data_IF_043727556926
#
_entry.id   IF_043727556926
#
_cell.length_a   1.000
_cell.length_b   1.000
_cell.length_c   1.000
_cell.angle_alpha   90.00
_cell.angle_beta   90.00
_cell.angle_gamma   90.00
#
_symmetry.space_group_name_H-M   'P 1'
#
loop_
_entity.id
_entity.type
_entity.pdbx_description
1 polymer ?
#
# COMPACT_ATOMS: atom_id res chain seq x y z
N UNK A 1 -23.11 60.88 28.04
CA UNK A 1 -22.88 59.82 29.26
C UNK A 1 -22.75 58.68 28.68
N UNK A 2 -21.04 58.17 28.37
CA UNK A 2 -20.89 56.87 27.03
C UNK A 2 -20.40 55.37 28.66
N UNK A 3 -21.14 54.50 28.30
CA UNK A 3 -21.11 53.40 29.30
C UNK A 3 -19.54 52.79 28.50
N UNK A 4 -18.94 52.97 29.01
CA UNK A 4 -17.45 52.08 28.64
C UNK A 4 -17.74 50.69 28.63
N UNK A 5 -17.75 50.38 28.06
CA UNK A 5 -18.14 48.42 28.33
C UNK A 5 -16.85 48.24 28.41
N UNK A 6 -16.79 48.01 29.74
CA UNK A 6 -15.32 47.11 30.47
C UNK A 6 -15.42 45.82 29.66
N UNK A 7 -14.84 45.07 28.32
CA UNK A 7 -14.45 44.03 27.76
C UNK A 7 -13.59 43.52 29.06
N UNK A 8 -14.29 42.62 29.93
CA UNK A 8 -13.67 41.51 30.56
C UNK A 8 -12.25 40.65 29.99
N UNK A 9 -11.32 40.88 30.18
CA UNK A 9 -10.16 40.03 29.99
C UNK A 9 -10.23 39.07 30.46
N UNK A 10 -10.29 37.49 30.23
CA UNK A 10 -10.50 36.28 30.08
C UNK A 10 -8.96 35.93 30.65
N UNK A 11 -8.41 35.18 31.75
CA UNK A 11 -7.06 35.11 31.77
C UNK A 11 -6.65 33.74 30.99
N UNK A 12 -5.46 34.15 30.86
CA UNK A 12 -4.77 33.49 29.81
C UNK A 12 -4.66 32.00 29.80
N UNK A 13 -4.90 30.88 31.09
CA UNK A 13 -5.72 29.94 31.30
C UNK A 13 -6.98 29.02 30.84
N UNK A 14 -7.88 30.37 30.91
CA UNK A 14 -9.33 29.80 30.05
C UNK A 14 -9.08 30.19 28.92
N UNK A 15 -8.15 31.09 28.35
CA UNK A 15 -7.81 31.09 26.67
C UNK A 15 -7.39 29.49 25.91
N UNK A 16 -6.37 29.11 26.97
CA UNK A 16 -5.60 28.10 26.46
C UNK A 16 -6.62 26.54 26.76
N UNK A 17 -7.44 26.76 27.48
CA UNK A 17 -8.48 25.46 27.68
C UNK A 17 -9.37 25.08 26.62
N UNK A 18 -9.66 26.50 26.02
CA UNK A 18 -10.34 26.54 25.19
C UNK A 18 -10.02 26.24 23.65
N UNK A 19 -8.55 26.64 23.27
CA UNK A 19 -7.71 26.47 22.36
C UNK A 19 -7.66 24.99 22.29
N UNK A 20 -7.30 24.29 23.45
CA UNK A 20 -7.24 22.89 23.09
C UNK A 20 -8.43 21.83 23.43
N UNK A 21 -9.38 22.64 23.99
CA UNK A 21 -10.51 21.75 23.17
C UNK A 21 -11.67 22.10 22.12
N UNK A 22 -10.86 22.93 21.15
CA UNK A 22 -11.28 23.47 20.16
C UNK A 22 -10.47 22.60 19.12
N UNK A 23 -8.76 22.29 19.43
CA UNK A 23 -8.31 21.50 18.07
C UNK A 23 -8.58 20.14 18.73
N UNK A 24 -8.56 19.80 19.86
CA UNK A 24 -8.89 18.30 20.07
C UNK A 24 -10.61 18.09 19.83
N UNK A 25 -11.23 18.48 19.08
CA UNK A 25 -12.47 18.31 18.25
C UNK A 25 -12.17 18.45 16.59
N UNK A 26 -11.18 19.38 16.54
CA UNK A 26 -10.83 19.46 15.16
C UNK A 26 -9.99 18.39 14.98
N UNK A 27 -9.48 17.73 15.29
CA UNK A 27 -7.80 16.44 15.61
C UNK A 27 -7.44 16.89 14.28
N UNK A 28 -7.10 15.89 13.18
CA UNK A 28 -5.96 15.83 12.36
C UNK A 28 -6.36 17.25 11.38
N UNK A 29 -7.64 17.43 11.32
CA UNK A 29 -7.86 18.54 10.32
C UNK A 29 -6.84 20.15 10.76
N UNK A 30 -6.91 20.15 12.15
CA UNK A 30 -6.35 21.75 12.36
C UNK A 30 -7.23 22.67 12.57
N UNK A 31 -6.58 23.49 12.88
CA UNK A 31 -7.25 24.89 12.61
C UNK A 31 -6.50 26.11 12.27
N UNK A 32 -6.94 26.91 11.07
CA UNK A 32 -5.57 28.17 10.98
C UNK A 32 -6.52 29.27 12.22
N UNK A 33 -5.37 29.75 12.79
CA UNK A 33 -5.13 30.94 13.57
C UNK A 33 -6.59 31.49 13.31
N UNK A 34 -6.99 32.38 12.40
CA UNK A 34 -8.67 33.24 12.55
C UNK A 34 -9.61 32.09 12.90
N UNK A 35 -9.51 30.74 13.20
CA UNK A 35 -10.66 29.79 13.42
C UNK A 35 -10.82 29.48 14.95
N UNK A 36 -9.10 29.72 15.33
CA UNK A 36 -9.47 29.44 16.69
C UNK A 36 -10.42 30.07 17.87
N UNK A 37 -10.75 30.01 19.02
CA UNK A 37 -11.36 30.38 19.58
C UNK A 37 -10.45 31.70 20.66
N UNK A 38 -11.47 33.22 20.61
CA UNK A 38 -10.93 34.17 21.15
C UNK A 38 -9.85 34.71 20.65
N UNK A 39 -9.27 34.44 19.33
CA UNK A 39 -8.51 34.95 18.54
C UNK A 39 -8.54 36.62 18.73
N UNK A 40 -9.19 37.27 18.87
CA UNK A 40 -9.84 38.96 18.66
C UNK A 40 -9.46 39.02 20.50
N UNK A 41 -9.13 38.34 21.30
CA UNK A 41 -8.31 38.29 22.94
C UNK A 41 -7.31 39.27 23.03
N UNK A 42 -7.01 40.66 23.80
CA UNK A 42 -5.63 41.04 24.17
C UNK A 42 -4.71 40.01 24.52
N UNK A 43 -4.81 38.64 25.20
CA UNK A 43 -4.04 38.01 25.94
C UNK A 43 -3.75 36.04 24.98
N UNK A 44 -4.64 36.83 23.86
CA UNK A 44 -4.77 35.32 23.13
C UNK A 44 -3.52 34.89 22.78
N UNK A 45 -2.31 36.16 22.06
CA UNK A 45 -0.96 35.84 21.91
C UNK A 45 -0.41 35.04 22.71
N UNK A 46 -0.38 35.02 23.88
CA UNK A 46 0.09 35.30 24.57
C UNK A 46 0.12 33.63 25.29
N UNK A 47 -1.42 33.27 25.23
CA UNK A 47 -1.78 32.04 25.42
C UNK A 47 -1.33 30.91 24.09
N UNK A 48 -1.18 31.69 22.79
CA UNK A 48 -0.91 30.50 21.95
C UNK A 48 0.72 30.16 22.12
N UNK A 49 1.53 31.20 22.55
CA UNK A 49 2.94 31.43 22.42
C UNK A 49 3.17 30.56 23.15
N UNK A 50 2.49 30.39 24.78
CA UNK A 50 3.32 29.34 25.56
C UNK A 50 2.55 27.98 25.08
N UNK A 51 1.51 27.98 24.57
CA UNK A 51 1.34 26.61 24.12
C UNK A 51 1.80 25.92 22.89
N UNK A 52 2.58 26.47 22.17
CA UNK A 52 3.51 26.05 21.17
C UNK A 52 4.98 25.93 22.07
N UNK A 53 5.51 26.62 22.54
CA UNK A 53 6.63 26.75 23.77
C UNK A 53 6.80 25.62 24.88
N UNK A 54 5.23 24.89 25.28
CA UNK A 54 5.03 23.62 25.76
C UNK A 54 4.67 22.51 25.14
N UNK A 55 5.24 22.39 24.02
CA UNK A 55 4.92 21.95 22.95
C UNK A 55 3.81 20.87 22.46
N UNK A 56 2.39 21.72 23.66
CA UNK A 56 0.88 21.10 23.47
C UNK A 56 0.40 21.25 22.29
N UNK A 57 0.75 22.04 21.57
CA UNK A 57 0.02 22.58 20.03
C UNK A 57 1.37 22.40 19.24
N UNK A 58 1.59 21.81 17.81
CA UNK A 58 2.28 22.38 16.77
C UNK A 58 1.47 23.23 15.97
N UNK A 59 2.23 24.15 15.40
CA UNK A 59 2.03 25.12 14.39
C UNK A 59 2.81 24.28 12.70
N UNK A 60 1.94 24.48 11.92
CA UNK A 60 2.18 23.18 11.08
C UNK A 60 1.80 23.46 9.55
N UNK A 61 1.66 24.51 8.29
CA UNK A 61 0.98 25.32 7.50
C UNK A 61 0.03 25.74 7.91
N UNK A 62 0.53 26.78 8.34
CA UNK A 62 -0.48 28.07 9.40
C UNK A 62 -2.01 27.49 9.94
N UNK A 63 -1.95 26.51 10.46
CA UNK A 63 -2.82 25.95 11.22
C UNK A 63 -1.96 25.23 12.70
N UNK A 64 -3.10 25.46 13.64
CA UNK A 64 -2.61 24.73 14.97
C UNK A 64 -3.29 23.11 14.77
N UNK A 65 -2.32 22.55 15.57
CA UNK A 65 -2.64 21.01 15.67
C UNK A 65 -2.46 20.95 17.13
N UNK A 66 -3.47 19.57 17.84
CA UNK A 66 -2.73 19.10 19.04
C UNK A 66 -1.53 18.08 18.61
N UNK A 67 -0.51 17.73 19.33
CA UNK A 67 0.72 17.64 19.33
C UNK A 67 0.42 16.36 18.49
N UNK A 68 -0.31 15.04 18.99
CA UNK A 68 -1.23 13.73 19.31
C UNK A 68 -1.40 13.90 17.82
N UNK A 69 -2.35 15.08 16.95
CA UNK A 69 -2.92 14.98 15.68
C UNK A 69 -2.57 15.55 14.72
N UNK A 70 -1.08 16.39 15.25
CA UNK A 70 -0.56 16.61 14.13
C UNK A 70 -0.13 15.89 12.89
N UNK A 71 -0.53 16.23 11.58
CA UNK A 71 0.06 15.81 10.31
C UNK A 71 1.79 15.01 10.48
N UNK A 72 2.11 13.77 10.83
CA UNK A 72 3.77 13.50 10.31
C UNK A 72 3.68 12.65 9.08
N UNK A 73 4.82 12.08 8.75
CA UNK A 73 5.28 11.60 7.69
C UNK A 73 4.64 10.27 7.37
N UNK A 74 4.73 9.75 8.25
CA UNK A 74 4.58 8.05 8.99
C UNK A 74 2.83 8.25 8.51
N UNK A 75 1.74 9.21 9.46
CA UNK A 75 0.75 9.06 9.14
C UNK A 75 0.26 9.53 8.23
N UNK A 76 0.58 10.09 7.30
CA UNK A 76 0.56 10.26 5.86
C UNK A 76 0.98 9.45 5.09
N UNK A 77 1.73 8.55 4.82
CA UNK A 77 2.26 7.12 4.33
C UNK A 77 0.75 5.97 4.31
N UNK A 78 0.43 5.81 5.84
CA UNK A 78 -0.51 5.21 6.14
C UNK A 78 -1.71 5.26 5.73
N UNK A 79 -2.10 6.58 5.56
CA UNK A 79 -3.24 7.07 4.77
C UNK A 79 -3.14 6.99 3.57
N UNK A 80 -2.17 7.32 3.01
CA UNK A 80 -1.82 7.25 1.38
C UNK A 80 -1.98 5.58 1.19
N UNK A 81 -1.26 4.79 1.64
CA UNK A 81 -1.13 3.30 1.87
C UNK A 81 -2.75 2.96 1.71
N UNK A 82 -3.84 2.99 2.90
CA UNK A 82 -5.07 2.64 3.29
C UNK A 82 -6.05 3.33 2.53
N UNK A 83 -6.07 4.66 1.06
CA UNK A 83 -6.37 4.90 0.37
C UNK A 83 -6.13 4.17 -1.02
N UNK A 84 -4.87 3.58 -1.07
CA UNK A 84 -4.46 3.18 -2.86
C UNK A 84 -4.92 1.41 -2.04
N UNK A 85 -5.43 0.73 -1.46
CA UNK A 85 -5.89 -0.49 -0.76
C UNK A 85 -6.96 -0.42 -1.14
N UNK A 86 -7.92 0.63 -0.94
CA UNK A 86 -9.10 0.64 -1.23
C UNK A 86 -9.43 0.94 -2.78
N UNK A 87 -8.66 1.59 -3.22
CA UNK A 87 -8.30 1.89 -4.60
C UNK A 87 -8.36 0.89 -5.17
N UNK A 88 -7.31 -0.17 -4.89
CA UNK A 88 -6.96 -1.28 -5.45
C UNK A 88 -8.18 -2.33 -5.13
N UNK A 89 -8.89 -2.67 -4.36
CA UNK A 89 -10.16 -3.19 -3.98
C UNK A 89 -11.32 -2.76 -4.70
N UNK A 90 -11.59 -1.65 -4.97
CA UNK A 90 -12.71 -1.44 -6.21
C UNK A 90 -11.93 -1.24 -7.92
N UNK A 91 -11.06 -1.28 -7.87
CA UNK A 91 -10.36 -1.22 -9.24
C UNK A 91 -9.80 -2.43 -9.87
N UNK A 92 -10.09 -3.68 -8.73
CA UNK A 92 -9.82 -5.03 -8.96
C UNK A 92 -10.53 -5.57 -10.33
N UNK A 93 -9.49 -6.54 -10.54
CA UNK A 93 -10.61 -7.18 -12.69
C UNK A 93 -10.60 -6.20 -13.90
N UNK A 94 -10.68 -5.41 -13.58
CA UNK A 94 -10.57 -4.23 -14.89
C UNK A 94 -8.90 -4.83 -15.99
N UNK A 95 -9.87 -4.65 -17.29
CA UNK A 95 -8.53 -4.89 -18.48
C UNK A 95 -7.54 -3.64 -18.29
N UNK A 96 -7.60 -2.69 -18.15
CA UNK A 96 -7.37 -1.48 -17.74
C UNK A 96 -7.37 -0.94 -16.57
N UNK A 97 -5.72 -0.42 -15.80
CA UNK A 97 -6.04 0.45 -14.79
C UNK A 97 -5.55 1.83 -14.94
N UNK A 98 -6.16 2.65 -14.09
CA UNK A 98 -5.81 3.79 -14.53
C UNK A 98 -5.43 4.33 -13.47
N UNK A 99 -3.74 4.97 -13.59
CA UNK A 99 -3.13 5.35 -12.63
C UNK A 99 -3.42 6.47 -12.18
N UNK A 100 -3.48 7.25 -10.78
CA UNK A 100 -3.75 7.77 -9.50
C UNK A 100 -2.87 9.49 -9.99
N UNK A 101 -3.04 10.58 -10.67
CA UNK A 101 -2.27 11.86 -11.12
C UNK A 101 -2.28 12.31 -9.41
N UNK A 102 -0.96 12.83 -10.13
CA UNK A 102 -0.75 13.90 -8.43
C UNK A 102 -1.28 14.90 -8.06
N UNK A 103 -2.55 15.36 -9.29
CA UNK A 103 -3.77 16.24 -8.71
C UNK A 103 -4.48 15.84 -7.94
N UNK A 104 -5.11 15.00 -8.24
CA UNK A 104 -6.23 13.89 -7.95
C UNK A 104 -5.55 13.88 -5.96
N UNK A 105 -4.46 13.53 -5.85
CA UNK A 105 -3.90 13.29 -4.55
C UNK A 105 -3.99 14.52 -3.88
N UNK A 106 -3.29 15.42 -4.62
CA UNK A 106 -3.34 16.88 -3.82
C UNK A 106 -4.51 17.56 -3.49
N UNK A 107 -5.78 17.09 -4.00
CA UNK A 107 -7.05 17.53 -4.03
C UNK A 107 -7.93 16.93 -2.98
N UNK A 108 -7.61 15.30 -2.52
CA UNK A 108 -7.86 14.65 -1.96
C UNK A 108 -7.19 14.68 -0.72
N UNK A 109 -5.78 15.06 -0.47
CA UNK A 109 -4.73 15.14 0.88
C UNK A 109 -4.60 16.70 0.51
N UNK A 110 -5.72 17.61 0.68
CA UNK A 110 -5.56 19.17 0.86
C UNK A 110 -5.43 19.99 2.08
N UNK A 111 -5.45 19.02 2.98
CA UNK A 111 -5.10 19.03 4.44
C UNK A 111 -3.53 18.67 5.00
N UNK A 112 -2.76 18.19 4.25
CA UNK A 112 -1.62 17.24 4.06
C UNK A 112 -0.54 18.53 3.66
N UNK A 113 0.56 18.79 4.41
CA UNK A 113 1.48 19.54 3.72
C UNK A 113 2.34 18.99 2.31
N UNK A 114 2.08 19.83 0.99
CA UNK A 114 2.65 19.57 0.00
C UNK A 114 4.05 18.84 0.23
N UNK A 115 4.73 19.00 0.66
CA UNK A 115 6.21 18.79 0.40
C UNK A 115 5.87 17.13 0.93
N UNK A 116 5.28 16.82 2.59
CA UNK A 116 4.96 15.64 3.74
C UNK A 116 4.46 14.78 2.39
N UNK A 117 3.32 15.65 1.45
CA UNK A 117 2.50 14.58 0.73
C UNK A 117 3.85 13.62 -0.27
N UNK A 118 4.56 14.88 -1.11
CA UNK A 118 5.29 14.20 -2.27
C UNK A 118 6.76 13.41 -1.61
N UNK A 119 6.75 14.24 -0.30
CA UNK A 119 8.05 12.83 0.62
C UNK A 119 7.57 11.68 0.68
N UNK A 120 6.49 11.65 0.93
CA UNK A 120 5.50 10.31 1.51
C UNK A 120 5.24 8.92 0.08
N UNK A 121 5.11 9.83 -1.27
CA UNK A 121 4.66 9.46 -2.32
C UNK A 121 5.69 8.65 -2.88
N UNK A 122 7.11 9.69 -2.85
CA UNK A 122 8.56 9.10 -3.10
C UNK A 122 8.65 8.20 -2.30
N UNK A 123 9.02 8.44 -0.86
CA UNK A 123 9.33 7.21 -0.26
C UNK A 123 8.52 5.78 -0.33
N UNK A 124 7.05 5.99 -0.48
CA UNK A 124 6.19 4.71 -0.95
C UNK A 124 6.96 3.95 -2.50
N UNK A 125 7.22 5.05 -2.82
CA UNK A 125 7.49 4.23 -4.60
C UNK A 125 9.15 3.98 -4.51
N UNK A 126 9.98 4.43 -3.75
CA UNK A 126 11.63 3.46 -3.18
C UNK A 126 11.05 2.47 -2.26
N UNK A 127 10.00 2.69 -1.77
CA UNK A 127 9.88 1.38 -0.27
C UNK A 127 8.84 -0.02 -1.42
N UNK A 128 8.50 0.20 -3.03
CA UNK A 128 7.98 -0.49 -3.63
C UNK A 128 6.68 -0.59 -3.45
N UNK A 129 6.09 0.31 -2.94
CA UNK A 129 4.36 -0.07 -2.66
C UNK A 129 4.19 0.52 -3.65
N UNK A 130 4.78 1.44 -4.74
CA UNK A 130 3.96 2.37 -5.85
C UNK A 130 4.99 2.17 -6.79
N UNK A 131 4.42 2.04 -8.44
CA UNK A 131 4.98 2.58 -9.23
C UNK A 131 4.73 3.96 -9.42
N UNK A 132 5.90 4.93 -9.67
CA UNK A 132 5.41 6.41 -10.39
C UNK A 132 6.06 6.24 -11.70
N UNK A 133 5.22 7.03 -12.48
CA UNK A 133 4.84 7.22 -14.22
C UNK A 133 4.76 8.51 -14.13
N UNK A 134 5.94 9.05 -15.03
CA UNK A 134 5.73 10.36 -15.31
C UNK A 134 5.19 10.02 -16.95
N UNK A 135 4.18 11.69 -17.32
CA UNK A 135 3.92 11.45 -18.59
C UNK A 135 3.33 13.14 -18.46
N UNK A 136 4.66 13.49 -19.45
CA UNK A 136 5.16 15.09 -19.93
C UNK A 136 5.66 15.26 -18.88
N UNK A 137 4.71 16.69 -18.22
CA UNK A 137 4.93 17.40 -16.66
C UNK A 137 4.07 16.64 -15.83
N UNK A 138 3.24 15.72 -16.11
CA UNK A 138 2.55 14.58 -14.89
C UNK A 138 2.85 13.82 -14.24
N UNK A 139 3.00 13.79 -12.66
CA UNK A 139 3.35 12.80 -12.24
C UNK A 139 2.08 12.40 -11.79
N UNK A 140 2.11 10.35 -11.77
CA UNK A 140 0.90 9.26 -11.37
C UNK A 140 1.52 8.57 -10.72
N UNK A 141 0.54 7.94 -10.28
CA UNK A 141 1.39 6.98 -9.22
C UNK A 141 0.00 5.59 -9.33
N UNK A 142 0.59 4.37 -9.12
CA UNK A 142 -0.02 3.21 -9.47
C UNK A 142 0.40 2.27 -8.56
N UNK A 143 -0.17 1.74 -7.82
CA UNK A 143 -0.14 0.71 -6.62
C UNK A 143 0.75 -0.83 -7.12
N UNK A 144 1.42 -1.26 -6.71
CA UNK A 144 2.66 -2.48 -7.38
C UNK A 144 1.75 -3.62 -7.02
N UNK A 145 0.74 -3.68 -5.77
CA UNK A 145 0.06 -4.84 -5.37
C UNK A 145 -0.94 -4.70 -6.23
N UNK A 146 -1.46 -4.35 -7.93
CA UNK A 146 -2.03 -4.02 -8.65
C UNK A 146 -1.52 -5.35 -9.40
N UNK A 147 -0.20 -5.09 -9.76
CA UNK A 147 0.96 -5.88 -10.99
C UNK A 147 1.43 -7.39 -10.35
N UNK A 148 1.33 -7.51 -8.82
CA UNK A 148 1.54 -8.99 -8.23
C UNK A 148 0.32 -9.44 -8.64
N UNK A 149 0.81 -10.48 -9.20
CA UNK A 149 -0.62 -11.31 -9.70
C UNK A 149 -0.80 -12.56 -8.03
N UNK A 150 -2.11 -12.39 -8.09
CA UNK A 150 -2.87 -12.95 -6.79
C UNK A 150 -1.87 -14.49 -6.58
N UNK A 151 -1.22 -14.48 -5.64
CA UNK A 151 -1.07 -15.78 -5.28
C UNK A 151 -2.06 -16.63 -4.81
N UNK A 152 -2.82 -17.87 -5.80
CA UNK A 152 -4.26 -17.92 -5.82
C UNK A 152 -4.91 -18.41 -4.47
N UNK A 153 -5.41 -17.89 -3.93
CA UNK A 153 -6.38 -17.76 -2.59
C UNK A 153 -6.35 -19.48 -2.55
N UNK A 154 -6.73 -19.97 -1.46
CA UNK A 154 -6.87 -21.12 -0.91
C UNK A 154 -8.21 -21.88 -1.41
N UNK A 155 -8.35 -22.09 -2.70
CA UNK A 155 -9.46 -22.67 -3.41
C UNK A 155 -9.39 -24.24 -3.16
N UNK A 156 -10.38 -24.95 -3.47
CA UNK A 156 -10.65 -26.81 -3.08
C UNK A 156 -9.56 -27.15 -4.65
N UNK A 157 -8.66 -27.83 -3.72
CA UNK A 157 -7.43 -28.34 -4.80
C UNK A 157 -8.01 -29.00 -5.79
N UNK A 158 -7.77 -28.84 -6.83
CA UNK A 158 -8.39 -29.61 -8.17
C UNK A 158 -7.16 -29.96 -9.19
N UNK A 159 -7.04 -31.04 -9.15
CA UNK A 159 -5.76 -31.67 -10.15
C UNK A 159 -6.07 -31.37 -11.48
N UNK A 160 -7.65 -31.26 -11.96
CA UNK A 160 -7.50 -31.00 -12.93
C UNK A 160 -7.54 -29.79 -13.34
N UNK A 161 -7.34 -28.84 -13.33
CA UNK A 161 -6.38 -27.72 -13.49
C UNK A 161 -5.11 -27.00 -13.60
N UNK A 162 -4.38 -28.09 -12.97
CA UNK A 162 -2.94 -28.55 -12.94
C UNK A 162 -2.58 -29.19 -14.77
N UNK A 163 -3.44 -30.11 -15.26
CA UNK A 163 -3.86 -30.74 -16.25
C UNK A 163 -4.18 -29.58 -17.39
N UNK A 164 -4.68 -29.29 -17.26
CA UNK A 164 -5.29 -28.19 -17.90
C UNK A 164 -4.41 -26.79 -18.75
N UNK A 165 -3.86 -26.37 -17.99
CA UNK A 165 -2.74 -25.60 -17.75
C UNK A 165 -1.33 -25.94 -18.09
N UNK A 166 -0.97 -27.36 -17.83
CA UNK A 166 -0.10 -28.16 -18.48
C UNK A 166 -0.47 -28.28 -20.33
N UNK A 167 -1.46 -28.75 -20.75
CA UNK A 167 -1.79 -28.74 -22.01
C UNK A 167 -1.87 -27.48 -22.36
N UNK A 168 -1.98 -26.23 -22.39
CA UNK A 168 -1.57 -25.52 -22.98
C UNK A 168 -0.65 -24.72 -23.02
N UNK A 169 0.04 -25.00 -21.45
CA UNK A 169 1.78 -24.25 -21.85
C UNK A 169 2.34 -25.10 -22.58
N UNK A 170 2.27 -26.75 -23.19
CA UNK A 170 3.07 -27.56 -23.88
C UNK A 170 2.64 -27.31 -25.26
N UNK A 171 1.31 -26.89 -25.39
CA UNK A 171 0.66 -26.38 -26.92
C UNK A 171 1.45 -25.09 -27.48
N UNK A 172 1.36 -24.00 -26.17
CA UNK A 172 2.44 -22.72 -26.86
C UNK A 172 3.45 -22.84 -26.78
N UNK A 173 4.47 -23.71 -25.95
CA UNK A 173 5.84 -23.33 -26.18
C UNK A 173 6.25 -24.68 -26.61
N UNK A 174 5.95 -25.61 -27.26
CA UNK A 174 6.13 -27.29 -28.34
C UNK A 174 7.25 -28.03 -27.28
N UNK A 175 6.91 -27.76 -26.09
CA UNK A 175 8.30 -28.48 -25.09
C UNK A 175 7.24 -29.58 -24.31
N UNK A 176 7.42 -30.74 -23.92
CA UNK A 176 6.78 -31.36 -23.25
C UNK A 176 7.20 -31.14 -21.68
N UNK A 177 8.69 -30.49 -21.34
CA UNK A 177 9.40 -30.72 -20.16
C UNK A 177 9.11 -28.87 -20.07
N UNK A 178 7.73 -28.56 -18.55
CA UNK A 178 6.85 -27.54 -18.24
C UNK A 178 7.92 -26.68 -17.03
N UNK A 179 8.11 -25.59 -16.71
CA UNK A 179 8.32 -24.68 -15.47
C UNK A 179 7.28 -25.13 -14.94
N UNK A 180 8.01 -25.65 -13.52
CA UNK A 180 6.69 -25.81 -12.42
C UNK A 180 6.78 -24.62 -11.65
N UNK A 181 6.81 -23.28 -11.91
CA UNK A 181 6.51 -21.92 -11.72
C UNK A 181 5.62 -20.95 -11.69
N UNK A 182 5.93 -21.55 -13.57
CA UNK A 182 4.66 -21.51 -14.78
C UNK A 182 3.37 -22.44 -14.73
N UNK A 183 3.82 -23.46 -14.40
CA UNK A 183 2.41 -24.58 -14.40
C UNK A 183 1.70 -23.98 -13.09
N UNK A 184 2.52 -23.73 -11.93
CA UNK A 184 1.57 -23.78 -10.93
C UNK A 184 0.92 -21.72 -11.10
N UNK A 185 1.95 -20.75 -11.44
CA UNK A 185 0.82 -19.67 -11.76
C UNK A 185 -0.03 -19.75 -12.46
N UNK A 186 -0.13 -20.71 -13.69
CA UNK A 186 -1.87 -20.66 -14.48
C UNK A 186 -1.94 -21.45 -14.45
N UNK A 187 -1.83 -22.90 -13.40
CA UNK A 187 -3.37 -23.47 -12.86
C UNK A 187 -3.70 -23.00 -11.81
N UNK A 188 -3.12 -21.93 -11.05
CA UNK A 188 -3.58 -21.05 -9.82
C UNK A 188 -4.05 -21.84 -8.81
N UNK A 189 -2.95 -22.39 -8.33
CA UNK A 189 -2.65 -23.24 -7.40
C UNK A 189 -1.64 -22.96 -5.90
N UNK A 190 -2.06 -23.10 -4.80
CA UNK A 190 -1.07 -22.68 -3.74
C UNK A 190 -0.39 -23.53 -3.93
N UNK A 191 1.18 -23.23 -3.36
CA UNK A 191 2.57 -23.93 -3.48
C UNK A 191 2.62 -25.23 -2.82
N UNK A 192 2.27 -25.57 -2.05
CA UNK A 192 2.10 -26.22 -0.97
C UNK A 192 1.67 -27.67 -1.74
N UNK A 193 0.37 -27.33 -2.19
CA UNK A 193 -0.68 -28.35 -2.53
C UNK A 193 -0.36 -28.35 -3.79
N UNK A 194 0.58 -27.85 -4.64
CA UNK A 194 1.20 -28.34 -5.69
C UNK A 194 2.02 -28.88 -5.83
N UNK A 195 3.12 -28.75 -5.12
CA UNK A 195 4.00 -29.48 -5.27
C UNK A 195 3.97 -30.93 -4.31
N UNK A 196 2.89 -31.20 -3.60
CA UNK A 196 2.56 -32.44 -2.60
C UNK A 196 2.23 -33.38 -4.22
N UNK A 197 1.24 -32.67 -4.64
CA UNK A 197 0.69 -33.46 -5.55
C UNK A 197 1.49 -33.48 -7.73
N UNK A 198 2.72 -33.21 -7.57
CA UNK A 198 3.29 -32.97 -8.27
C UNK A 198 4.30 -34.11 -7.55
N UNK A 199 5.00 -34.25 -6.53
CA UNK A 199 5.57 -35.39 -5.69
C UNK A 199 4.72 -36.54 -5.80
N UNK A 200 3.64 -36.56 -5.78
CA UNK A 200 2.67 -37.72 -5.66
C UNK A 200 2.91 -38.21 -7.00
N UNK A 201 2.29 -37.47 -7.84
CA UNK A 201 2.26 -38.00 -9.70
C UNK A 201 3.70 -38.46 -10.07
N UNK A 202 5.02 -37.93 -9.46
CA UNK A 202 6.23 -38.59 -9.84
C UNK A 202 6.48 -39.74 -8.92
N UNK A 203 5.98 -40.33 -8.09
CA UNK A 203 5.73 -40.99 -7.57
C UNK A 203 5.41 -42.44 -7.77
N UNK A 204 4.18 -42.07 -8.69
CA UNK A 204 3.53 -42.96 -9.34
C UNK A 204 3.72 -43.21 -10.50
N UNK A 205 5.05 -42.18 -11.01
CA UNK A 205 5.72 -42.18 -12.42
C UNK A 205 4.24 -41.97 -13.36
N UNK A 206 3.35 -40.82 -13.09
CA UNK A 206 2.81 -40.11 -13.85
C UNK A 206 3.46 -39.09 -14.20
N UNK A 207 4.40 -38.28 -13.29
CA UNK A 207 5.26 -37.33 -13.93
C UNK A 207 6.31 -37.53 -13.94
N UNK A 208 7.51 -36.92 -14.38
CA UNK A 208 8.98 -36.62 -15.13
C UNK A 208 9.49 -35.19 -14.72
N UNK A 209 10.04 -35.61 -13.47
CA UNK A 209 10.79 -34.03 -12.86
C UNK A 209 12.51 -33.99 -13.47
N UNK A 210 12.71 -33.12 -14.19
CA UNK A 210 13.60 -32.68 -14.61
C UNK A 210 14.68 -31.04 -14.12
N UNK A 211 16.07 -31.02 -14.11
CA UNK A 211 16.39 -30.13 -13.32
C UNK A 211 16.19 -29.08 -13.95
N UNK A 212 16.34 -29.02 -15.79
CA UNK A 212 16.40 -28.20 -16.67
C UNK A 212 17.66 -27.09 -16.15
N UNK A 213 17.67 -25.98 -17.06
CA UNK A 213 18.92 -25.12 -16.76
C UNK A 213 19.01 -24.27 -15.67
N UNK A 214 19.58 -24.66 -14.90
CA UNK A 214 19.75 -23.78 -13.38
C UNK A 214 20.32 -22.38 -13.53
N UNK A 215 21.19 -22.14 -14.57
CA UNK A 215 21.62 -20.88 -14.87
C UNK A 215 20.48 -19.68 -14.96
N UNK A 216 19.28 -19.91 -15.97
CA UNK A 216 18.51 -19.29 -16.48
C UNK A 216 17.16 -19.43 -15.20
N UNK A 217 17.12 -20.07 -13.84
CA UNK A 217 15.91 -20.14 -13.10
C UNK A 217 16.10 -18.26 -12.17
N UNK A 218 15.11 -17.70 -12.44
CA UNK A 218 15.21 -16.44 -11.41
C UNK A 218 14.76 -17.07 -10.38
N UNK A 219 15.21 -16.15 -9.31
CA UNK A 219 14.96 -16.42 -7.26
C UNK A 219 13.44 -16.60 -7.19
N UNK A 220 12.62 -16.25 -7.62
CA UNK A 220 10.68 -16.33 -8.08
C UNK A 220 10.70 -18.19 -8.12
N UNK A 221 11.46 -18.43 -9.45
CA UNK A 221 11.21 -20.04 -9.66
C UNK A 221 12.25 -20.86 -8.84
N UNK A 222 12.89 -20.45 -8.08
CA UNK A 222 13.89 -21.61 -7.44
C UNK A 222 13.07 -21.71 -6.03
N UNK A 223 12.04 -20.94 -5.32
CA UNK A 223 10.91 -20.89 -5.13
C UNK A 223 10.24 -22.36 -5.19
N UNK A 224 10.03 -22.40 -6.15
CA UNK A 224 8.69 -23.56 -7.10
C UNK A 224 8.90 -24.80 -7.00
N UNK A 225 11.12 -25.11 -6.85
CA UNK A 225 11.71 -26.27 -7.18
C UNK A 225 11.17 -27.32 -6.34
N UNK A 226 10.63 -28.29 -6.70
CA UNK A 226 10.95 -29.65 -5.62
C UNK A 226 11.98 -30.34 -5.53
N UNK A 227 11.92 -30.83 -3.92
CA UNK A 227 13.33 -31.14 -3.63
C UNK A 227 13.26 -32.97 -3.24
N UNK A 228 13.98 -33.81 -4.31
CA UNK A 228 14.34 -35.15 -3.52
C UNK A 228 15.74 -34.99 -3.31
N UNK A 229 15.79 -35.48 -2.23
CA UNK A 229 17.24 -35.69 -1.73
C UNK A 229 17.49 -34.79 -2.00
N UNK A 230 18.76 -34.89 -2.39
CA UNK A 230 19.78 -33.42 -2.55
C UNK A 230 19.56 -32.50 -3.80
N UNK A 231 18.81 -33.14 -4.66
CA UNK A 231 18.55 -32.23 -6.08
C UNK A 231 17.59 -31.76 -5.79
N UNK A 232 17.58 -30.23 -6.68
CA UNK A 232 15.94 -29.88 -7.27
C UNK A 232 15.60 -30.03 -8.53
N UNK A 233 14.35 -29.87 -8.63
CA UNK A 233 13.91 -29.88 -9.81
C UNK A 233 13.03 -28.78 -9.98
N UNK A 234 12.75 -28.19 -11.66
CA UNK A 234 12.64 -26.70 -11.82
C UNK A 234 11.40 -27.03 -12.89
N UNK A 235 11.48 -27.90 -13.80
CA UNK A 235 10.79 -28.87 -14.79
C UNK A 235 9.91 -30.04 -14.44
N UNK A 236 8.85 -30.35 -15.33
CA UNK A 236 8.11 -31.28 -15.26
C UNK A 236 7.34 -31.69 -16.35
N UNK A 237 7.26 -33.25 -16.75
CA UNK A 237 6.74 -33.60 -17.83
C UNK A 237 5.47 -34.43 -17.33
N UNK A 238 4.21 -34.08 -17.22
CA UNK A 238 3.33 -34.90 -16.92
C UNK A 238 2.87 -35.89 -18.06
N UNK A 239 3.00 -37.15 -17.90
CA UNK A 239 2.70 -38.17 -18.71
C UNK A 239 1.42 -38.72 -19.06
N UNK A 240 0.68 -38.42 -18.29
CA UNK A 240 -0.92 -39.28 -17.97
C UNK A 240 -1.91 -38.18 -19.13
N UNK A 241 -1.10 -37.04 -19.40
CA UNK A 241 -1.75 -35.71 -20.11
C UNK A 241 -0.99 -35.87 -21.84
N UNK A 242 -2.16 -36.23 -22.51
CA UNK A 242 -1.67 -36.12 -24.39
C UNK A 242 -1.62 -34.82 -24.62
#
# INVERSE_FOLDING_TARGET
MAKATKRQTLSVEVIKEKILNFLSKCQEKGAPKSKLPLAKNPSFEKALEELVSKDSILSIYRRYYLKDFAPTLEKTKEKLLSFFERWVKKNRGRKVYQPISELILKKKFNLVAKTSLFTSLDELAEEGHLIRLKVKKVSYYLPLSLLAQEEPKEGSFDPQKIREAYKELVGNGGFLDVSLSKLRRRAGINRKEFQDWILEQSRQGKAHLSAGDYTLISKEEEKEAILLGSKKFYMVRLRDVP
#
